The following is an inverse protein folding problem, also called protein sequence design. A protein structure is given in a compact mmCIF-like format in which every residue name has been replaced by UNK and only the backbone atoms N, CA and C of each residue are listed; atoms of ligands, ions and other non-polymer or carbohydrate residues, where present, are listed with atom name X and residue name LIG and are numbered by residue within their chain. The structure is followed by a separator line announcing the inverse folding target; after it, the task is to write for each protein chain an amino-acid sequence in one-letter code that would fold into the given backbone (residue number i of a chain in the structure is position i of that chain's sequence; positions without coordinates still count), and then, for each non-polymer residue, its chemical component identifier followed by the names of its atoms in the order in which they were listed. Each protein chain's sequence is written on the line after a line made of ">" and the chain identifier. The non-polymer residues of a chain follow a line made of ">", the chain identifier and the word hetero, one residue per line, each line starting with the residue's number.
data_IF_809731348319
#
_entry.id   IF_809731348319
#
_cell.length_a   1.000
_cell.length_b   1.000
_cell.length_c   1.000
_cell.angle_alpha   90.00
_cell.angle_beta   90.00
_cell.angle_gamma   90.00
#
_symmetry.space_group_name_H-M   'P 1'
#
loop_
_entity.id
_entity.type
_entity.pdbx_description
1 polymer ?
#
# COMPACT_ATOMS: atom_id res chain seq x y z
N UNK A 1 -0.71 -2.24 -14.12
CA UNK A 1 -1.06 -0.70 -13.92
C UNK A 1 -1.39 -0.50 -15.15
N UNK A 2 -1.05 -0.39 -16.47
CA UNK A 2 -1.83 0.04 -17.90
C UNK A 2 -3.31 -0.60 -18.22
N UNK A 3 -3.41 -1.58 -17.82
CA UNK A 3 -4.31 -2.35 -17.67
C UNK A 3 -5.34 -1.77 -16.30
N UNK A 4 -5.70 -1.97 -15.74
CA UNK A 4 -6.54 -1.73 -14.41
C UNK A 4 -6.71 0.00 -14.58
N UNK A 5 -5.85 0.72 -14.90
CA UNK A 5 -6.03 2.36 -15.46
C UNK A 5 -7.25 2.51 -16.54
N UNK A 6 -7.44 1.82 -17.66
CA UNK A 6 -7.77 1.74 -18.80
C UNK A 6 -9.18 0.61 -18.07
N UNK A 7 -9.71 0.06 -17.18
CA UNK A 7 -11.00 -0.63 -16.76
C UNK A 7 -11.50 0.05 -15.95
N UNK A 8 -10.79 1.53 -15.45
CA UNK A 8 -11.60 1.88 -13.93
C UNK A 8 -11.95 0.95 -13.08
N UNK A 9 -11.46 0.05 -12.75
CA UNK A 9 -11.89 -0.87 -11.62
C UNK A 9 -10.41 -1.01 -10.58
N UNK A 10 -11.20 -0.42 -9.38
CA UNK A 10 -10.01 -0.72 -8.47
C UNK A 10 -10.07 -1.52 -7.81
N UNK A 11 -10.56 -2.61 -7.69
CA UNK A 11 -10.29 -3.83 -7.61
C UNK A 11 -8.83 -4.32 -8.06
N UNK A 12 -8.69 -3.87 -9.31
CA UNK A 12 -7.41 -4.59 -9.83
C UNK A 12 -6.05 -4.10 -9.37
N UNK A 13 -5.91 -2.92 -8.57
CA UNK A 13 -5.22 -2.39 -7.63
C UNK A 13 -4.57 -2.44 -6.75
N UNK A 14 -5.31 -3.83 -5.97
CA UNK A 14 -4.83 -4.14 -4.68
C UNK A 14 -3.92 -5.32 -4.92
N UNK A 15 -3.97 -6.67 -5.89
CA UNK A 15 -2.95 -7.22 -5.82
C UNK A 15 -1.80 -6.48 -6.05
N UNK A 16 -1.65 -5.28 -6.79
CA UNK A 16 -0.50 -4.95 -7.45
C UNK A 16 -0.07 -4.02 -6.25
N UNK A 17 -0.35 -3.29 -5.55
CA UNK A 17 0.01 -2.62 -4.04
C UNK A 17 0.57 -3.10 -3.35
N UNK A 18 -0.04 -4.81 -3.23
CA UNK A 18 0.22 -5.84 -1.94
C UNK A 18 2.04 -6.34 -2.53
N UNK A 19 2.15 -6.73 -4.15
CA UNK A 19 3.43 -7.34 -4.35
C UNK A 19 4.37 -6.10 -4.59
N UNK A 20 4.20 -4.72 -4.74
CA UNK A 20 4.98 -3.44 -4.47
C UNK A 20 5.75 -3.99 -3.01
N UNK A 21 4.56 -3.30 -1.85
CA UNK A 21 4.98 -3.20 -0.65
C UNK A 21 5.75 -4.82 -0.24
N UNK A 22 5.56 -6.16 -0.82
CA UNK A 22 6.67 -7.18 -1.03
C UNK A 22 7.99 -6.74 -1.00
N UNK A 23 7.66 -6.28 -2.15
CA UNK A 23 9.12 -5.76 -2.79
C UNK A 23 10.14 -5.34 -1.87
N UNK A 24 9.09 -4.21 -1.59
CA UNK A 24 10.34 -2.46 -0.55
C UNK A 24 9.82 -3.56 0.62
N UNK A 25 9.70 -4.29 1.15
CA UNK A 25 9.81 -4.37 2.53
C UNK A 25 11.25 -6.04 2.24
N UNK A 26 11.05 -6.80 1.03
CA UNK A 26 12.29 -7.42 0.87
C UNK A 26 14.04 -6.77 0.62
N UNK A 27 13.17 -5.40 0.01
CA UNK A 27 14.60 -5.08 -0.36
C UNK A 27 15.29 -4.11 1.00
N UNK A 28 14.00 -3.51 1.58
CA UNK A 28 14.64 -3.05 3.12
C UNK A 28 15.89 -4.41 3.92
N UNK A 29 15.18 -5.57 4.17
CA UNK A 29 15.44 -6.44 4.47
C UNK A 29 16.75 -6.57 3.94
N UNK A 30 17.13 -7.17 2.75
CA UNK A 30 18.51 -6.66 2.61
C UNK A 30 19.54 -5.88 2.18
N UNK A 31 19.45 -4.67 2.65
CA UNK A 31 19.69 -3.67 3.01
C UNK A 31 20.50 -3.72 4.44
N UNK A 32 19.24 -3.71 5.39
CA UNK A 32 19.95 -4.18 6.74
C UNK A 32 20.33 -5.24 7.56
N UNK A 33 20.50 -6.23 6.11
CA UNK A 33 21.47 -7.29 6.22
C UNK A 33 22.82 -7.13 6.12
N UNK A 34 22.77 -6.35 4.62
CA UNK A 34 24.11 -6.54 4.05
C UNK A 34 24.50 -4.77 5.16
N UNK A 35 24.16 -4.58 5.37
CA UNK A 35 24.84 -3.59 6.46
C UNK A 35 25.23 -4.04 8.15
N UNK A 36 24.33 -4.85 8.66
CA UNK A 36 24.72 -5.64 9.72
C UNK A 36 25.66 -6.49 9.63
N UNK A 37 25.81 -7.26 8.14
CA UNK A 37 27.00 -8.01 7.87
C UNK A 37 28.65 -7.21 7.81
N UNK A 38 28.44 -5.91 7.40
CA UNK A 38 29.73 -4.68 7.42
C UNK A 38 29.84 -4.52 9.04
N UNK A 39 28.69 -4.80 9.89
CA UNK A 39 28.94 -4.24 11.45
C UNK A 39 29.88 -5.56 12.24
N UNK A 40 29.47 -6.65 11.02
CA UNK A 40 29.99 -8.10 11.94
C UNK A 40 31.69 -8.45 11.56
N UNK A 41 32.04 -8.10 10.29
CA UNK A 41 33.79 -8.20 10.08
C UNK A 41 33.63 -8.82 8.61
N UNK A 42 34.71 -8.83 8.28
CA UNK A 42 35.07 -9.75 6.86
C UNK A 42 34.93 -11.40 6.79
N UNK A 43 35.27 -11.66 8.12
CA UNK A 43 34.99 -13.20 8.00
C UNK A 43 33.78 -13.29 8.43
N UNK A 44 33.04 -12.76 9.36
CA UNK A 44 31.35 -13.30 9.68
C UNK A 44 30.23 -12.67 8.19
N UNK A 45 31.47 -11.71 7.57
CA UNK A 45 30.49 -11.34 6.13
C UNK A 45 30.70 -12.56 4.57
N UNK A 46 31.58 -13.04 4.80
CA UNK A 46 32.21 -13.74 4.35
C UNK A 46 31.59 -15.55 4.35
N UNK A 47 31.37 -15.76 5.64
CA UNK A 47 30.62 -17.03 6.16
C UNK A 47 29.54 -16.77 6.29
N UNK A 48 28.43 -15.73 6.45
CA UNK A 48 26.87 -15.73 6.15
C UNK A 48 26.44 -15.62 4.74
N UNK A 49 27.55 -14.62 3.90
CA UNK A 49 27.20 -14.38 2.45
C UNK A 49 27.34 -15.64 1.52
N UNK A 50 28.75 -16.42 1.88
CA UNK A 50 28.83 -17.98 1.04
C UNK A 50 27.73 -18.41 1.01
N UNK A 51 26.60 -18.81 1.99
CA UNK A 51 25.65 -19.18 1.85
C UNK A 51 24.56 -18.88 0.79
N UNK A 52 24.12 -17.81 0.57
CA UNK A 52 23.47 -17.09 -0.74
C UNK A 52 24.05 -16.63 -1.51
N UNK A 53 25.39 -16.40 -1.60
CA UNK A 53 26.14 -15.59 -2.93
C UNK A 53 27.38 -15.95 -3.12
N UNK A 54 28.29 -16.03 -4.45
CA UNK A 54 29.33 -16.36 -4.43
C UNK A 54 30.25 -15.41 -4.14
N UNK A 55 30.71 -15.15 -2.81
CA UNK A 55 31.47 -13.85 -2.85
C UNK A 55 32.86 -13.79 -3.23
N UNK A 56 33.31 -14.44 -3.84
CA UNK A 56 34.58 -14.44 -4.56
C UNK A 56 34.38 -13.45 -5.96
N UNK A 57 33.36 -14.14 -6.69
CA UNK A 57 32.80 -13.38 -7.75
C UNK A 57 32.58 -11.77 -7.78
N UNK A 58 31.85 -11.76 -6.67
CA UNK A 58 31.05 -10.73 -6.33
C UNK A 58 32.51 -9.36 -5.89
N UNK A 59 32.99 -10.06 -5.08
CA UNK A 59 34.93 -9.21 -4.86
C UNK A 59 35.17 -9.11 -6.49
N UNK A 60 35.79 -9.88 -7.39
CA UNK A 60 36.09 -9.50 -8.58
C UNK A 60 35.17 -8.24 -9.63
N UNK A 61 34.32 -8.60 -9.05
CA UNK A 61 33.43 -7.30 -9.82
C UNK A 61 32.73 -6.17 -9.04
N UNK A 62 32.82 -5.89 -7.90
CA UNK A 62 32.27 -4.92 -7.20
C UNK A 62 33.04 -4.53 -6.06
N UNK A 63 34.62 -5.50 -5.98
CA UNK A 63 35.46 -5.03 -4.83
C UNK A 63 35.35 -4.99 -4.04
N UNK A 64 36.40 -4.88 -3.05
CA UNK A 64 36.41 -5.46 -1.37
C UNK A 64 35.29 -4.56 -0.85
N UNK A 65 34.33 -3.69 -1.35
CA UNK A 65 32.95 -2.74 -0.74
C UNK A 65 32.43 -3.32 -1.40
N UNK A 66 31.91 -4.76 -1.58
CA UNK A 66 30.87 -4.82 -1.98
C UNK A 66 29.67 -5.22 -1.42
N UNK A 67 29.56 -5.53 -0.20
CA UNK A 67 28.52 -5.56 0.78
C UNK A 67 27.44 -4.24 0.53
N UNK A 68 28.29 -2.87 0.60
CA UNK A 68 28.32 -1.63 0.95
C UNK A 68 27.10 -1.20 -0.51
N UNK A 69 27.83 -1.49 -1.76
CA UNK A 69 27.51 -1.46 -3.03
C UNK A 69 25.76 -2.28 -2.97
N UNK A 70 25.82 -3.29 -2.40
CA UNK A 70 24.30 -3.96 -2.21
C UNK A 70 23.31 -3.12 -1.71
N UNK A 71 23.80 -2.70 -0.39
CA UNK A 71 22.69 -1.91 0.78
C UNK A 71 22.37 -1.05 -0.25
N UNK A 72 23.32 0.05 -0.99
CA UNK A 72 22.98 1.18 -1.53
C UNK A 72 21.61 0.37 -2.51
N UNK A 73 22.21 0.04 -3.61
CA UNK A 73 21.15 -0.42 -4.36
C UNK A 73 20.00 -1.16 -3.97
N UNK A 74 20.00 -1.71 -2.63
CA UNK A 74 18.72 -1.92 -2.03
C UNK A 74 17.96 -1.06 -1.64
N UNK A 75 18.87 -0.30 -1.11
CA UNK A 75 17.93 1.15 -0.75
C UNK A 75 17.63 2.31 -1.83
N UNK A 76 18.03 2.49 -2.84
CA UNK A 76 17.91 2.83 -3.96
C UNK A 76 16.66 2.43 -4.82
N UNK A 77 16.46 1.19 -4.46
CA UNK A 77 15.39 0.09 -5.60
C UNK A 77 13.79 0.03 -4.21
N UNK A 78 14.35 0.47 -2.69
CA UNK A 78 13.10 0.79 -1.66
C UNK A 78 12.54 1.89 -2.33
N UNK A 79 13.62 2.89 -2.21
CA UNK A 79 13.09 4.24 -2.85
C UNK A 79 12.49 4.64 -3.99
N UNK A 80 12.76 3.66 -5.05
CA UNK A 80 11.80 3.83 -5.81
C UNK A 80 11.09 3.12 -6.54
N UNK A 81 10.82 2.41 -5.36
CA UNK A 81 9.30 1.06 -5.00
C UNK A 81 8.52 2.04 -3.87
N UNK A 82 9.11 2.74 -2.89
CA UNK A 82 8.31 3.95 -2.62
C UNK A 82 7.26 4.48 -2.80
N UNK A 83 7.98 5.29 -4.26
CA UNK A 83 7.71 5.93 -5.22
C UNK A 83 6.41 5.45 -5.58
N UNK A 84 7.12 4.61 -6.55
CA UNK A 84 5.54 3.59 -7.52
C UNK A 84 4.43 3.68 -6.14
N UNK A 85 4.75 2.79 -5.10
CA UNK A 85 3.76 2.53 -4.51
C UNK A 85 2.71 3.97 -3.39
N UNK A 86 3.44 5.17 -3.61
CA UNK A 86 2.92 6.96 -3.48
C UNK A 86 1.91 7.02 -4.84
N UNK A 87 2.48 6.91 -5.94
CA UNK A 87 1.71 6.85 -7.50
C UNK A 87 0.28 6.31 -7.86
N UNK A 88 1.37 4.79 -7.07
CA UNK A 88 -0.34 3.93 -7.34
C UNK A 88 -1.57 4.02 -6.48
N UNK A 89 -1.06 4.39 -5.09
CA UNK A 89 -2.13 4.33 -3.80
C UNK A 89 -2.92 5.52 -4.65
N UNK A 90 -2.28 6.83 -5.00
CA UNK A 90 -3.06 8.22 -5.46
C UNK A 90 -3.57 7.92 -6.53
N UNK A 91 -3.85 6.96 -7.52
CA UNK A 91 -4.54 6.39 -8.99
C UNK A 91 -5.66 5.94 -7.91
N UNK A 92 -5.28 4.76 -7.19
CA UNK A 92 -6.65 4.39 -6.69
C UNK A 92 -7.32 4.94 -5.60
N UNK A 93 -6.91 5.98 -4.98
CA UNK A 93 -7.87 7.37 -4.17
C UNK A 93 -8.97 7.64 -5.44
N UNK A 94 -8.25 8.13 -6.41
CA UNK A 94 -8.65 9.15 -7.71
C UNK A 94 -10.01 8.22 -7.94
N UNK A 95 -9.43 7.26 -8.52
CA UNK A 95 -10.57 5.83 -9.00
C UNK A 95 -11.83 6.26 -7.62
N UNK A 96 -11.74 5.69 -6.88
CA UNK A 96 -12.49 5.20 -5.80
C UNK A 96 -13.52 6.89 -5.54
N UNK A 97 -13.10 7.95 -5.70
CA UNK A 97 -13.41 9.44 -5.57
C UNK A 97 -14.33 9.30 -6.87
N UNK A 98 -13.91 9.40 -7.85
CA UNK A 98 -14.64 8.83 -9.26
C UNK A 98 -15.63 8.43 -9.23
N UNK A 99 -15.73 6.93 -8.42
CA UNK A 99 -16.84 6.14 -8.33
C UNK A 99 -18.10 6.84 -7.43
N UNK A 100 -17.19 7.17 -6.33
CA UNK A 100 -18.51 7.90 -5.41
C UNK A 100 -18.95 8.94 -6.01
N UNK A 101 -18.52 10.03 -6.51
CA UNK A 101 -19.44 10.88 -7.28
C UNK A 101 -20.24 10.47 -8.38
N UNK A 102 -20.08 9.29 -9.19
CA UNK A 102 -20.05 8.85 -10.09
C UNK A 102 -22.16 8.32 -9.50
N UNK A 103 -21.54 7.80 -8.43
CA UNK A 103 -23.38 7.46 -7.60
C UNK A 103 -23.78 8.34 -6.86
N UNK A 104 -23.35 9.49 -6.35
CA UNK A 104 -24.35 10.48 -5.96
C UNK A 104 -25.15 11.48 -7.13
N UNK A 105 -24.56 11.45 -8.11
CA UNK A 105 -24.52 12.33 -9.08
C UNK A 105 -26.09 11.26 -10.24
N UNK A 106 -26.11 10.26 -9.35
CA UNK A 106 -27.12 9.45 -9.98
C UNK A 106 -28.51 9.10 -9.47
N UNK A 107 -28.79 9.41 -7.67
CA UNK A 107 -29.55 9.66 -6.99
C UNK A 107 -30.27 10.89 -7.20
N UNK A 108 -31.91 10.95 -7.85
CA UNK A 108 -32.59 11.90 -8.00
C UNK A 108 -32.48 12.39 -6.71
N UNK A 109 -32.28 14.19 -6.55
CA UNK A 109 -32.46 14.86 -6.02
C UNK A 109 -33.36 14.41 -4.51
N UNK A 110 -32.45 14.52 -4.15
CA UNK A 110 -33.39 13.72 -2.13
C UNK A 110 -34.44 14.91 -2.32
N UNK A 111 -35.78 14.93 -2.18
CA UNK A 111 -36.42 15.75 -2.02
C UNK A 111 -36.52 16.30 -0.93
N UNK A 112 -35.77 17.53 -0.21
CA UNK A 112 -36.19 17.65 0.91
C UNK A 112 -37.69 17.95 1.86
N UNK A 113 -38.45 18.37 0.92
CA UNK A 113 -39.49 18.37 0.80
C UNK A 113 -39.94 16.99 2.23
N UNK A 114 -39.85 15.73 1.80
CA UNK A 114 -39.92 14.24 2.64
C UNK A 114 -40.41 14.62 4.06
N UNK A 115 -38.76 15.27 4.35
CA UNK A 115 -38.50 14.88 5.79
C UNK A 115 -39.39 15.59 6.72
N UNK A 116 -40.14 16.87 5.69
CA UNK A 116 -41.27 17.85 6.82
C UNK A 116 -42.43 17.14 7.08
N UNK A 117 -42.87 16.07 6.52
CA UNK A 117 -44.26 15.55 7.13
C UNK A 117 -44.38 14.23 7.72
N UNK A 118 -43.28 13.85 8.62
CA UNK A 118 -43.25 13.51 9.70
C UNK A 118 -44.23 14.35 10.66
N UNK A 119 -45.75 14.44 10.71
CA UNK A 119 -46.12 14.98 12.19
C UNK A 119 -45.82 14.90 13.29
N UNK A 120 -45.07 15.22 14.64
CA UNK A 120 -45.09 14.72 15.74
C UNK A 120 -46.93 14.41 16.08
N UNK A 121 -46.27 12.54 16.75
CA UNK A 121 -47.36 12.02 17.16
C UNK A 121 -47.59 12.95 18.55
N UNK A 122 -48.36 13.16 18.79
CA UNK A 122 -49.09 14.18 19.97
C UNK A 122 -50.02 12.81 20.98
N UNK A 123 -48.66 12.48 21.63
CA UNK A 123 -49.44 11.59 23.04
C UNK A 123 -50.45 12.51 23.53
N UNK A 124 -51.80 11.98 23.23
CA UNK A 124 -53.10 12.14 23.87
C UNK A 124 -52.88 10.91 25.33
N UNK A 125 -52.61 11.70 26.08
CA UNK A 125 -53.48 11.05 27.50
C UNK A 125 -54.55 11.10 27.78
N UNK A 126 -55.34 9.61 27.32
CA UNK A 126 -56.36 9.33 27.61
C UNK A 126 -56.46 8.04 28.15
N UNK A 127 -57.24 8.24 29.83
CA UNK A 127 -58.26 7.32 30.85
C UNK A 127 -59.35 6.54 29.95
N UNK A 128 -59.25 5.27 30.03
CA UNK A 128 -60.25 4.78 30.49
C UNK A 128 -60.41 2.86 30.81
N UNK A 129 -60.94 2.94 31.88
CA UNK A 129 -61.42 1.93 32.77
C UNK A 129 -61.95 0.71 31.61
N UNK A 130 -62.17 -0.47 32.18
CA UNK A 130 -62.69 -1.21 32.24
C UNK A 130 -62.17 -2.89 31.54
N UNK A 131 -61.40 -3.44 32.65
CA UNK A 131 -61.73 -4.82 32.90
C UNK A 131 -61.09 -6.17 33.94
#
# INVERSE_FOLDING_TARGET
>A
MIYGIKTEQPQLLWPQIYFLKLEISLLLAGAVFSISSMCLGMESTHWIFSHFVRVDKMEQVAGPIWPFNIAILSFSGAALGIWFDVIVRGCYDYLLDKEYFSQTSNQPPIDICDFSREKPKTIIIGNEDNR
#
